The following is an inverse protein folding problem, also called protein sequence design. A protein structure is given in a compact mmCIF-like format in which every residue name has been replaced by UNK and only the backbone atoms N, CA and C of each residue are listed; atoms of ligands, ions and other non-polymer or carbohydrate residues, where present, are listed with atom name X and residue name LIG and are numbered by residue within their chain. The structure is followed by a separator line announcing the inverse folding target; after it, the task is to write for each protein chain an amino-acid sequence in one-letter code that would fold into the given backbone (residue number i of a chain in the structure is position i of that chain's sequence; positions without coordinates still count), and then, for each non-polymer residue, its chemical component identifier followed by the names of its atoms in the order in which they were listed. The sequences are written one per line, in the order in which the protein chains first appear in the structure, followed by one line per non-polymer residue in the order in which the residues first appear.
data_IF_362281366842
#
_entry.id   IF_362281366842
#
_cell.length_a   1.000
_cell.length_b   1.000
_cell.length_c   1.000
_cell.angle_alpha   90.00
_cell.angle_beta   90.00
_cell.angle_gamma   90.00
#
_symmetry.space_group_name_H-M   'P 1'
#
loop_
_entity.id
_entity.type
_entity.pdbx_description
1 polymer ?
#
# COMPACT_ATOMS: atom_id res chain seq x y z
N UNK A 1 32.97 66.97 38.63
CA UNK A 1 33.51 66.46 37.07
C UNK A 1 34.13 65.15 37.73
N UNK A 2 34.36 64.74 38.56
CA UNK A 2 35.06 63.18 39.16
C UNK A 2 33.87 62.25 39.31
N UNK A 3 33.00 62.75 40.21
CA UNK A 3 32.03 61.49 39.94
C UNK A 3 30.54 61.44 39.10
N UNK A 4 30.92 61.73 38.05
CA UNK A 4 30.32 62.08 36.77
C UNK A 4 30.41 60.70 36.20
N UNK A 5 32.00 60.77 35.94
CA UNK A 5 32.62 59.78 35.12
C UNK A 5 32.57 58.76 35.52
N UNK A 6 33.18 58.49 37.23
CA UNK A 6 32.81 57.22 37.47
C UNK A 6 31.31 56.49 37.51
N UNK A 7 30.02 57.12 37.10
CA UNK A 7 28.99 56.59 37.09
C UNK A 7 28.97 56.26 35.72
N UNK A 8 29.41 56.93 34.53
CA UNK A 8 29.30 56.49 33.58
C UNK A 8 30.14 55.25 32.77
N UNK A 9 31.59 55.08 33.72
CA UNK A 9 31.91 53.82 33.65
C UNK A 9 31.07 52.57 34.18
N UNK A 10 31.05 52.56 35.46
CA UNK A 10 30.03 51.56 36.03
C UNK A 10 28.66 51.19 35.29
N UNK A 11 27.79 52.23 34.19
CA UNK A 11 26.56 52.11 33.67
C UNK A 11 26.64 51.41 32.44
N UNK A 12 28.53 51.82 31.78
CA UNK A 12 29.07 51.29 30.19
C UNK A 12 29.30 49.81 30.34
N UNK A 13 29.96 49.42 31.74
CA UNK A 13 30.29 47.84 32.07
C UNK A 13 28.90 47.02 32.22
N UNK A 14 28.06 47.41 32.66
CA UNK A 14 26.71 46.66 32.94
C UNK A 14 26.45 46.61 31.78
N UNK A 15 26.16 47.36 30.69
CA UNK A 15 25.30 47.30 29.77
C UNK A 15 26.06 45.85 28.93
N UNK A 16 27.88 46.18 28.64
CA UNK A 16 28.23 44.95 28.21
C UNK A 16 28.21 43.91 28.76
N UNK A 17 28.15 43.64 29.82
CA UNK A 17 28.35 42.08 30.66
C UNK A 17 26.64 41.65 30.30
N UNK A 18 25.54 42.82 30.50
CA UNK A 18 24.28 41.64 30.04
C UNK A 18 24.24 41.28 28.31
N UNK A 19 24.87 42.22 27.68
CA UNK A 19 24.77 41.49 26.04
C UNK A 19 25.45 40.46 25.96
N UNK A 20 26.57 39.99 26.33
CA UNK A 20 27.22 38.83 26.33
C UNK A 20 26.74 37.77 26.85
N UNK A 21 26.10 37.82 28.21
CA UNK A 21 25.17 36.94 29.09
C UNK A 21 24.37 36.32 27.95
N UNK A 22 23.28 37.35 27.09
CA UNK A 22 22.33 37.03 26.31
C UNK A 22 22.68 36.66 25.27
N UNK A 23 23.88 36.85 24.61
CA UNK A 23 24.34 36.09 23.22
C UNK A 23 24.61 34.39 24.07
N UNK A 24 25.18 34.09 24.78
CA UNK A 24 25.44 32.89 25.61
C UNK A 24 24.21 31.96 25.35
N UNK A 25 23.24 32.71 26.34
CA UNK A 25 22.07 31.86 26.28
C UNK A 25 21.49 31.86 24.77
N UNK A 26 21.42 32.74 23.85
CA UNK A 26 20.66 33.02 22.73
C UNK A 26 21.77 31.51 22.40
N UNK A 27 22.61 31.07 21.89
CA UNK A 27 23.86 29.94 21.67
C UNK A 27 23.63 29.04 21.79
N UNK A 28 23.58 28.98 23.37
CA UNK A 28 22.68 27.48 24.01
C UNK A 28 21.83 27.04 23.78
N UNK A 29 20.53 27.95 23.49
CA UNK A 29 19.11 27.47 23.26
C UNK A 29 19.10 27.22 21.95
N UNK A 30 19.87 27.84 21.01
CA UNK A 30 20.21 27.59 19.83
C UNK A 30 20.74 26.19 19.65
N UNK A 31 21.47 25.67 20.26
CA UNK A 31 22.40 24.09 20.43
C UNK A 31 21.20 23.30 21.33
N UNK A 32 20.50 23.93 21.91
CA UNK A 32 19.68 23.07 22.31
C UNK A 32 18.71 22.46 21.60
N UNK A 33 17.77 23.46 20.17
CA UNK A 33 16.95 23.25 19.51
C UNK A 33 17.52 22.37 18.24
N UNK A 34 18.81 22.42 18.20
CA UNK A 34 19.49 21.68 17.36
C UNK A 34 19.71 20.01 17.38
N UNK A 35 19.97 20.16 18.95
CA UNK A 35 20.26 18.36 19.43
C UNK A 35 18.53 17.92 19.60
N UNK A 36 17.72 18.79 19.84
CA UNK A 36 16.49 18.18 19.98
C UNK A 36 15.69 17.81 18.60
N UNK A 37 16.19 18.08 17.26
CA UNK A 37 15.41 18.12 15.76
C UNK A 37 16.63 17.03 15.59
N UNK A 38 18.05 17.18 15.99
CA UNK A 38 18.55 15.23 15.90
C UNK A 38 17.78 14.30 16.45
N UNK A 39 17.56 14.30 17.92
CA UNK A 39 16.59 12.91 18.03
C UNK A 39 15.31 12.56 17.49
N UNK A 40 14.86 13.64 16.54
CA UNK A 40 13.40 13.13 15.84
C UNK A 40 13.50 12.79 14.53
N UNK A 41 15.06 12.62 14.08
CA UNK A 41 15.69 12.17 13.16
C UNK A 41 15.72 10.79 12.81
N UNK A 42 15.91 10.20 14.17
CA UNK A 42 15.86 8.40 14.15
C UNK A 42 15.00 7.91 14.22
N UNK A 43 14.02 8.15 13.82
CA UNK A 43 12.57 7.01 12.77
C UNK A 43 12.57 6.38 11.56
N UNK A 44 13.31 6.32 11.17
CA UNK A 44 13.66 6.13 9.91
C UNK A 44 14.07 4.56 9.67
N UNK A 45 13.32 3.31 10.12
CA UNK A 45 14.15 2.13 9.95
C UNK A 45 14.19 1.57 8.30
N UNK A 46 15.30 2.08 7.78
CA UNK A 46 15.64 1.88 6.77
C UNK A 46 15.15 0.50 6.39
N UNK A 47 15.00 -0.53 5.45
CA UNK A 47 14.56 -1.99 5.42
C UNK A 47 15.76 -2.44 5.02
N UNK A 48 15.66 -3.78 5.52
CA UNK A 48 16.51 -4.84 6.57
C UNK A 48 17.84 -4.75 5.57
N UNK A 49 19.20 -4.49 5.87
CA UNK A 49 20.26 -3.92 4.76
C UNK A 49 20.86 -5.48 4.95
N UNK A 50 20.48 -6.44 5.21
CA UNK A 50 21.17 -7.99 5.18
C UNK A 50 20.81 -8.93 3.54
N UNK A 51 21.60 -8.74 2.81
CA UNK A 51 21.25 -9.56 1.37
C UNK A 51 20.91 -11.02 1.73
N UNK A 52 20.78 -11.66 2.95
CA UNK A 52 20.57 -13.19 3.09
C UNK A 52 21.10 -13.26 4.46
N UNK A 53 19.25 -13.69 5.65
CA UNK A 53 19.28 -13.54 6.62
C UNK A 53 19.75 -15.31 7.17
N UNK A 54 20.42 -15.66 8.00
CA UNK A 54 20.63 -16.88 8.24
C UNK A 54 19.48 -17.95 8.51
N UNK A 55 18.35 -17.51 8.92
CA UNK A 55 16.69 -17.83 9.29
C UNK A 55 15.79 -17.43 8.33
N UNK A 56 15.35 -18.23 7.95
CA UNK A 56 13.74 -17.59 7.26
C UNK A 56 12.57 -16.78 7.82
N UNK A 57 12.90 -16.69 9.14
CA UNK A 57 11.91 -15.71 10.17
C UNK A 57 13.13 -14.63 10.48
N UNK A 58 12.74 -13.51 10.53
CA UNK A 58 13.45 -12.77 11.48
C UNK A 58 12.42 -11.86 11.71
N UNK A 59 12.31 -12.02 13.24
CA UNK A 59 11.32 -10.97 14.47
C UNK A 59 12.20 -9.92 15.14
N UNK A 60 11.62 -8.67 14.07
CA UNK A 60 12.51 -7.29 14.66
C UNK A 60 11.41 -7.15 15.81
N UNK A 61 10.30 -6.81 15.98
CA UNK A 61 9.09 -6.42 16.73
C UNK A 61 9.28 -7.21 17.94
N UNK A 62 9.70 -8.96 18.05
CA UNK A 62 9.33 -9.36 19.40
C UNK A 62 8.33 -9.83 19.94
N UNK A 63 7.58 -10.46 18.39
CA UNK A 63 6.09 -10.73 18.35
C UNK A 63 6.05 -11.92 18.38
N UNK A 64 7.29 -12.84 17.88
CA UNK A 64 6.85 -14.20 17.54
C UNK A 64 7.52 -14.93 19.08
N UNK A 65 6.72 -16.06 19.98
CA UNK A 65 7.61 -16.72 20.52
C UNK A 65 8.52 -17.57 20.01
N UNK A 66 9.65 -17.90 20.73
CA UNK A 66 10.81 -19.22 20.63
C UNK A 66 10.50 -20.37 19.92
N UNK A 67 9.56 -20.77 20.75
CA UNK A 67 8.89 -21.98 19.95
C UNK A 67 8.35 -21.90 18.92
N UNK A 68 7.30 -21.20 18.29
CA UNK A 68 6.65 -20.63 17.27
C UNK A 68 7.70 -20.99 16.08
N UNK A 69 8.56 -19.33 16.42
CA UNK A 69 10.12 -19.04 15.76
C UNK A 69 10.93 -20.25 15.07
N UNK A 70 10.77 -21.02 16.22
CA UNK A 70 11.87 -22.33 15.75
C UNK A 70 11.01 -23.92 14.85
N UNK A 71 9.94 -23.56 15.00
CA UNK A 71 9.10 -24.22 14.27
C UNK A 71 8.60 -23.97 12.93
N UNK A 72 8.72 -22.48 12.62
CA UNK A 72 8.50 -21.78 11.50
C UNK A 72 10.01 -21.69 10.43
N UNK A 73 10.98 -21.90 11.01
CA UNK A 73 12.04 -21.48 10.82
C UNK A 73 12.36 -23.35 10.20
N UNK A 74 12.32 -24.27 10.86
CA UNK A 74 12.39 -25.48 10.67
C UNK A 74 11.66 -26.06 9.37
N UNK A 75 10.29 -25.88 9.21
CA UNK A 75 9.42 -25.78 8.08
C UNK A 75 10.19 -25.14 6.70
N UNK A 76 10.08 -23.98 7.12
CA UNK A 76 10.07 -22.78 6.27
C UNK A 76 11.99 -23.71 5.37
N UNK A 77 12.58 -24.20 6.54
CA UNK A 77 14.22 -24.11 5.61
C UNK A 77 14.09 -25.82 4.91
N UNK A 78 13.16 -26.77 5.07
CA UNK A 78 12.88 -28.33 4.88
C UNK A 78 12.18 -27.81 3.61
N UNK A 79 11.00 -26.78 3.79
CA UNK A 79 10.66 -26.11 2.47
C UNK A 79 11.97 -25.89 0.79
N UNK A 80 12.37 -25.32 1.37
CA UNK A 80 13.82 -24.53 0.69
C UNK A 80 14.44 -25.31 -0.06
N UNK A 81 14.63 -26.60 0.93
CA UNK A 81 15.45 -27.96 0.44
C UNK A 81 14.77 -28.88 -0.54
N UNK A 82 13.33 -29.05 -0.76
CA UNK A 82 12.72 -29.65 -1.31
C UNK A 82 12.61 -28.74 -2.56
N UNK A 83 13.67 -30.14 -3.53
CA UNK A 83 13.55 -29.94 -4.68
C UNK A 83 12.26 -30.03 -5.80
N UNK A 84 11.35 -30.86 -5.31
CA UNK A 84 9.36 -30.95 -5.80
C UNK A 84 8.95 -29.38 -5.65
N UNK A 85 9.53 -29.22 -4.21
CA UNK A 85 8.72 -27.42 -3.96
C UNK A 85 9.22 -26.51 -4.90
N UNK A 86 10.82 -26.00 -5.07
CA UNK A 86 11.41 -25.37 -5.65
C UNK A 86 11.00 -24.06 -5.53
N UNK A 87 10.48 -23.35 -3.84
CA UNK A 87 10.30 -22.45 -2.94
C UNK A 87 10.89 -22.01 -2.33
N UNK A 88 11.24 -20.97 -2.33
CA UNK A 88 11.91 -20.27 -0.58
C UNK A 88 10.59 -19.43 -0.29
N UNK A 89 10.39 -19.31 1.33
CA UNK A 89 9.33 -18.59 1.98
C UNK A 89 10.30 -17.85 3.28
N UNK A 90 9.94 -16.35 3.27
CA UNK A 90 9.97 -15.73 4.83
C UNK A 90 8.79 -14.69 5.18
N UNK A 91 9.67 -14.80 6.73
CA UNK A 91 9.04 -14.05 7.49
C UNK A 91 9.61 -12.90 8.20
N UNK A 92 8.99 -11.50 7.94
CA UNK A 92 9.30 -10.31 8.59
C UNK A 92 8.28 -9.81 9.35
N UNK A 93 8.76 -9.25 10.81
CA UNK A 93 7.94 -8.79 11.83
C UNK A 93 9.00 -7.89 12.18
N UNK A 94 8.41 -6.14 12.07
CA UNK A 94 9.11 -4.73 12.39
C UNK A 94 8.24 -4.12 12.94
N UNK A 95 8.59 -3.15 13.98
CA UNK A 95 7.79 -2.00 15.34
C UNK A 95 6.87 -1.54 13.81
N UNK A 96 8.13 -1.28 12.92
CA UNK A 96 7.06 0.43 11.80
C UNK A 96 7.77 0.13 10.25
N UNK A 97 6.93 0.86 9.59
CA UNK A 97 8.02 0.91 8.01
C UNK A 97 8.85 2.30 8.29
N UNK A 98 8.32 3.24 9.01
CA UNK A 98 8.75 4.70 9.21
C UNK A 98 8.16 5.13 7.78
N UNK A 99 6.72 5.19 7.99
CA UNK A 99 6.00 5.51 7.03
C UNK A 99 6.35 5.06 5.48
N UNK A 100 6.85 4.44 5.09
CA UNK A 100 7.42 4.00 3.70
C UNK A 100 5.72 2.94 3.65
N UNK A 101 5.02 2.59 2.31
CA UNK A 101 4.22 2.12 2.39
C UNK A 101 5.03 0.24 2.29
N UNK A 102 4.12 -0.56 2.95
CA UNK A 102 4.35 -1.80 3.14
C UNK A 102 5.04 -2.41 2.22
N UNK A 103 4.61 -2.56 0.89
CA UNK A 103 4.15 -2.92 -0.57
C UNK A 103 5.58 -2.67 -0.68
N UNK A 104 6.27 -1.40 -0.67
CA UNK A 104 8.04 -1.26 -1.07
C UNK A 104 8.74 -1.72 -0.26
N UNK A 105 8.42 -1.86 0.92
CA UNK A 105 9.10 -2.22 2.33
C UNK A 105 9.24 -3.03 2.31
N UNK A 106 8.89 -4.41 1.66
CA UNK A 106 8.29 -5.64 1.65
C UNK A 106 9.00 -6.18 0.31
N UNK A 107 9.02 -5.42 -0.91
CA UNK A 107 9.61 -5.43 -1.97
C UNK A 107 10.93 -5.68 -2.17
N UNK A 108 11.41 -4.65 -0.93
CA UNK A 108 12.72 -4.13 -0.84
C UNK A 108 13.48 -5.43 -0.26
N UNK A 109 12.80 -5.74 1.00
CA UNK A 109 13.47 -6.66 1.68
C UNK A 109 13.32 -8.12 0.90
N UNK A 110 12.46 -8.88 -0.08
CA UNK A 110 12.49 -10.04 -0.77
C UNK A 110 13.80 -9.60 -1.89
N UNK A 111 13.59 -8.72 -2.34
CA UNK A 111 14.50 -8.20 -3.49
C UNK A 111 16.01 -8.31 -2.64
N UNK A 112 16.32 -7.96 -1.82
CA UNK A 112 17.62 -7.85 -0.57
C UNK A 112 18.31 -9.18 -0.71
N UNK A 113 16.70 -9.94 0.13
CA UNK A 113 17.15 -11.43 0.81
C UNK A 113 17.32 -12.32 -0.93
N UNK A 114 16.96 -12.08 -1.87
CA UNK A 114 17.42 -12.75 -3.24
C UNK A 114 15.92 -13.86 -2.85
N UNK A 115 14.97 -13.85 -2.41
CA UNK A 115 13.84 -14.52 -2.11
C UNK A 115 13.21 -14.56 -3.87
N UNK A 116 12.91 -15.50 -4.04
CA UNK A 116 12.53 -16.02 -5.93
C UNK A 116 12.92 -15.55 -6.82
N UNK A 117 14.09 -15.13 -6.54
CA UNK A 117 14.86 -14.47 -7.51
C UNK A 117 15.50 -15.98 -8.42
N UNK A 118 15.43 -16.11 -9.53
CA UNK A 118 15.80 -16.75 -10.82
C UNK A 118 14.85 -18.00 -11.01
N UNK A 119 14.86 -19.27 -11.18
CA UNK A 119 13.89 -19.96 -11.45
C UNK A 119 12.95 -20.79 -10.58
N UNK A 120 13.26 -19.59 -9.06
CA UNK A 120 12.44 -20.52 -8.08
C UNK A 120 11.14 -19.60 -7.94
N UNK A 121 10.14 -20.17 -7.10
CA UNK A 121 8.98 -19.26 -6.32
C UNK A 121 9.54 -18.78 -4.80
N UNK A 122 8.98 -17.30 -4.69
CA UNK A 122 9.54 -16.78 -3.96
C UNK A 122 8.21 -16.44 -3.28
N UNK A 123 8.10 -16.24 -1.77
CA UNK A 123 6.93 -15.61 -1.13
C UNK A 123 7.55 -14.65 0.04
N UNK A 124 7.21 -14.00 0.52
CA UNK A 124 7.52 -13.07 1.87
C UNK A 124 6.45 -12.12 2.56
N UNK A 125 5.90 -12.66 3.81
CA UNK A 125 4.85 -12.14 4.44
C UNK A 125 6.19 -11.49 5.07
N UNK A 126 5.32 -9.60 5.29
CA UNK A 126 5.81 -8.87 6.26
C UNK A 126 4.76 -8.14 7.04
N UNK A 127 5.07 -7.84 8.48
CA UNK A 127 4.10 -7.63 9.30
C UNK A 127 4.56 -6.30 10.24
N UNK A 128 4.43 -4.97 9.90
CA UNK A 128 4.46 -3.94 10.51
C UNK A 128 3.51 -3.58 11.97
N UNK A 129 4.04 -4.09 12.97
CA UNK A 129 3.15 -4.25 14.08
C UNK A 129 2.51 -2.48 14.47
N UNK A 130 3.21 -1.88 14.94
CA UNK A 130 2.55 -0.43 15.35
C UNK A 130 1.75 0.05 14.25
N UNK A 131 2.45 -0.38 12.86
CA UNK A 131 1.81 0.45 11.90
C UNK A 131 0.14 0.11 11.51
N UNK A 132 0.38 -1.50 12.05
CA UNK A 132 -1.29 -1.95 11.79
C UNK A 132 -1.71 -2.59 10.17
N UNK A 133 -0.34 -2.98 9.89
CA UNK A 133 -0.21 -3.00 8.06
C UNK A 133 0.51 -4.64 7.86
N UNK A 134 0.36 -4.79 7.04
CA UNK A 134 0.66 -6.41 6.72
C UNK A 134 0.94 -6.59 5.22
N UNK A 135 1.56 -7.03 4.25
CA UNK A 135 2.09 -7.65 2.73
C UNK A 135 2.82 -8.94 3.05
N UNK A 136 1.98 -9.67 1.89
CA UNK A 136 2.71 -11.03 1.55
C UNK A 136 2.88 -10.39 -0.24
N UNK A 137 4.41 -10.15 -0.50
CA UNK A 137 4.70 -10.53 -1.88
C UNK A 137 5.13 -12.01 -2.42
N UNK A 138 4.30 -11.57 -3.31
CA UNK A 138 4.88 -13.26 -4.56
C UNK A 138 5.32 -12.86 -5.69
N UNK A 139 6.57 -14.03 -5.98
CA UNK A 139 7.36 -14.51 -6.96
C UNK A 139 6.36 -14.33 -8.44
N UNK A 140 6.67 -13.86 -9.35
CA UNK A 140 6.03 -14.89 -10.55
C UNK A 140 6.19 -16.19 -10.60
N UNK A 141 6.96 -16.73 -10.22
CA UNK A 141 7.00 -18.15 -10.19
C UNK A 141 6.37 -18.99 -9.43
N UNK A 142 5.47 -18.18 -8.21
CA UNK A 142 4.09 -18.98 -7.43
C UNK A 142 3.10 -18.35 -7.36
N UNK A 143 2.56 -17.53 -8.45
CA UNK A 143 1.41 -16.90 -9.11
C UNK A 143 0.61 -17.61 -9.41
N UNK A 144 0.93 -19.02 -9.93
CA UNK A 144 0.24 -19.94 -10.88
C UNK A 144 -0.64 -20.63 -9.53
N UNK A 145 0.47 -20.79 -8.19
CA UNK A 145 -0.01 -21.46 -6.96
C UNK A 145 -0.60 -20.47 -6.26
N UNK A 146 -0.57 -19.60 -5.91
CA UNK A 146 -0.68 -18.50 -4.77
C UNK A 146 -1.26 -17.09 -5.46
N UNK A 147 -1.98 -16.95 -6.16
CA UNK A 147 -2.17 -15.76 -7.00
C UNK A 147 -2.64 -14.78 -5.26
N UNK A 148 -2.62 -13.66 -5.96
CA UNK A 148 -3.22 -12.07 -5.18
C UNK A 148 -4.22 -12.58 -4.47
N UNK A 149 -5.18 -12.93 -4.94
CA UNK A 149 -7.18 -12.66 -4.54
C UNK A 149 -6.85 -14.49 -3.81
N UNK A 150 -6.09 -15.48 -3.76
CA UNK A 150 -6.17 -16.63 -3.03
C UNK A 150 -4.80 -16.00 -1.68
N UNK A 151 -3.97 -15.38 -1.66
CA UNK A 151 -2.79 -15.12 -0.95
C UNK A 151 -3.98 -13.97 -0.03
N UNK A 152 -4.55 -12.93 -0.78
CA UNK A 152 -5.49 -11.88 0.46
C UNK A 152 -6.75 -13.04 1.30
N UNK A 153 -7.10 -13.46 0.82
CA UNK A 153 -8.71 -14.98 1.03
C UNK A 153 -7.91 -15.64 2.54
N UNK A 154 -6.29 -15.96 2.01
CA UNK A 154 -5.88 -16.87 3.33
C UNK A 154 -5.39 -15.69 4.41
N UNK A 155 -5.19 -14.33 4.30
CA UNK A 155 -4.62 -13.46 5.07
C UNK A 155 -6.09 -13.21 5.94
N UNK A 156 -7.63 -13.10 5.30
CA UNK A 156 -8.36 -12.56 6.05
C UNK A 156 -9.07 -13.51 7.21
N UNK A 157 -8.98 -14.64 6.27
CA UNK A 157 -9.67 -15.82 7.21
C UNK A 157 -8.66 -16.47 8.43
N UNK A 158 -7.11 -16.28 8.04
CA UNK A 158 -6.19 -17.03 9.30
C UNK A 158 -5.37 -15.84 10.00
N UNK A 159 -4.95 -15.36 9.41
CA UNK A 159 -4.02 -13.68 9.49
C UNK A 159 -4.48 -12.32 10.27
N UNK A 160 -5.74 -11.73 10.14
CA UNK A 160 -6.42 -10.92 10.53
C UNK A 160 -7.03 -10.87 11.62
N UNK A 161 -7.92 -12.24 11.84
CA UNK A 161 -8.61 -12.21 12.86
C UNK A 161 -7.79 -12.23 14.37
N UNK A 162 -6.41 -13.01 13.87
CA UNK A 162 -5.19 -13.03 15.00
C UNK A 162 -4.61 -12.40 15.41
N UNK A 163 -4.22 -11.33 14.39
CA UNK A 163 -3.56 -9.41 14.31
C UNK A 163 -4.43 -9.17 15.35
N UNK A 164 -6.24 -8.95 14.91
CA UNK A 164 -6.72 -8.16 16.01
C UNK A 164 -6.52 -8.45 16.89
N UNK A 165 -6.60 -9.65 17.63
CA UNK A 165 -6.22 -10.19 19.03
C UNK A 165 -5.18 -10.11 19.56
N UNK A 166 -3.95 -9.20 18.74
CA UNK A 166 -2.57 -9.19 19.23
C UNK A 166 -1.99 -10.58 19.48
N UNK A 167 -2.68 -11.72 18.70
CA UNK A 167 -2.03 -12.79 18.68
C UNK A 167 -1.53 -13.28 17.63
N UNK A 168 0.37 -12.80 17.41
CA UNK A 168 0.82 -12.76 16.41
C UNK A 168 1.40 -13.70 15.64
N UNK A 169 2.52 -14.78 16.97
CA UNK A 169 2.33 -16.01 16.56
C UNK A 169 1.91 -16.36 16.04
N UNK A 170 0.51 -16.98 16.41
CA UNK A 170 -1.02 -17.69 15.77
C UNK A 170 -1.04 -17.66 14.43
N UNK A 171 -1.17 -15.99 14.16
CA UNK A 171 -1.82 -15.82 12.98
C UNK A 171 -0.85 -15.99 12.19
N UNK A 172 0.76 -15.94 11.91
CA UNK A 172 1.86 -15.89 11.01
C UNK A 172 1.83 -17.25 10.99
N UNK A 173 1.84 -18.26 11.94
CA UNK A 173 1.92 -19.39 12.10
C UNK A 173 0.58 -20.40 11.22
N UNK A 174 -0.26 -19.76 11.35
CA UNK A 174 -1.48 -20.90 10.68
C UNK A 174 -1.44 -19.81 9.35
N UNK A 175 -0.94 -18.71 9.28
CA UNK A 175 -1.07 -18.22 7.64
C UNK A 175 0.20 -18.76 6.69
N UNK A 176 1.40 -19.16 7.47
CA UNK A 176 2.23 -19.36 6.55
C UNK A 176 2.11 -21.31 6.39
N UNK A 177 1.72 -22.01 7.48
CA UNK A 177 0.93 -23.06 7.10
C UNK A 177 -0.05 -23.53 6.13
N UNK A 178 -0.92 -22.75 6.26
CA UNK A 178 -2.02 -22.78 4.83
C UNK A 178 -1.20 -22.53 3.37
N UNK A 179 -0.41 -21.27 3.26
CA UNK A 179 0.09 -21.41 2.07
C UNK A 179 1.06 -22.80 1.40
N UNK A 180 1.89 -23.51 2.47
CA UNK A 180 2.52 -24.49 2.42
C UNK A 180 1.95 -25.63 2.08
N UNK A 181 0.60 -25.75 2.91
CA UNK A 181 -0.02 -26.71 2.28
C UNK A 181 -0.94 -26.89 1.27
N UNK A 182 -1.06 -25.52 1.13
CA UNK A 182 -1.92 -25.10 -0.07
C UNK A 182 -0.67 -25.58 -1.40
N UNK A 183 0.19 -25.57 -1.61
CA UNK A 183 1.08 -25.57 -2.48
C UNK A 183 1.62 -26.83 -2.65
N UNK A 184 1.43 -27.05 -1.22
CA UNK A 184 1.62 -28.86 -1.27
C UNK A 184 0.49 -29.55 -1.89
N UNK A 185 -0.47 -29.41 -1.73
CA UNK A 185 -1.52 -30.24 -2.46
C UNK A 185 -1.77 -29.98 -4.02
N UNK A 186 -1.50 -28.52 -4.44
CA UNK A 186 -1.14 -28.29 -6.06
C UNK A 186 -0.08 -28.99 -6.97
N UNK A 187 0.67 -28.59 -6.18
CA UNK A 187 2.38 -29.34 -6.53
C UNK A 187 2.84 -31.02 -6.10
N UNK A 188 2.07 -31.48 -5.57
CA UNK A 188 1.84 -32.76 -4.95
C UNK A 188 3.28 -33.16 -4.15
N UNK A 189 3.61 -32.22 -3.43
CA UNK A 189 4.46 -33.01 -2.53
C UNK A 189 4.73 -32.86 -0.88
N UNK A 190 5.50 -33.56 -0.08
CA UNK A 190 4.60 -33.22 1.15
C UNK A 190 6.42 -32.57 1.74
N UNK A 191 6.12 -31.89 2.98
CA UNK A 191 7.09 -31.17 3.94
C UNK A 191 6.96 -31.72 5.33
N UNK A 192 8.47 -32.16 5.88
CA UNK A 192 8.47 -32.58 7.24
C UNK A 192 7.95 -31.19 8.20
N UNK A 193 7.41 -31.50 8.92
CA UNK A 193 6.57 -30.76 10.09
C UNK A 193 4.84 -29.70 9.82
N UNK A 194 4.98 -29.87 8.36
CA UNK A 194 3.60 -29.55 8.25
C UNK A 194 2.36 -30.52 7.96
N UNK A 195 1.00 -30.24 8.49
CA UNK A 195 0.23 -30.98 8.35
C UNK A 195 -0.82 -30.61 6.99
N UNK A 196 -1.42 -31.50 7.26
CA UNK A 196 -2.07 -31.64 5.50
C UNK A 196 -3.43 -30.73 5.94
N UNK A 197 -3.49 -30.90 7.32
CA UNK A 197 -4.50 -30.06 7.72
C UNK A 197 -4.96 -28.45 7.53
N UNK A 198 -4.10 -28.15 7.25
CA UNK A 198 -3.96 -26.43 6.89
C UNK A 198 -3.99 -26.10 5.58
N UNK A 199 -4.64 -27.03 4.47
CA UNK A 199 -5.10 -26.85 3.05
C UNK A 199 -5.91 -26.09 3.42
N UNK A 200 -5.76 -24.93 2.33
CA UNK A 200 -7.04 -23.98 2.32
C UNK A 200 -7.98 -24.79 0.85
N UNK A 201 -9.04 -25.24 1.69
CA UNK A 201 -10.18 -26.15 1.14
C UNK A 201 -11.18 -25.36 0.39
N UNK A 202 -10.94 -24.09 0.17
CA UNK A 202 -12.13 -23.18 -0.22
C UNK A 202 -12.11 -23.72 -1.93
N UNK A 203 -13.19 -24.10 -2.27
CA UNK A 203 -13.60 -24.28 -3.70
C UNK A 203 -13.42 -22.75 -4.30
N UNK A 204 -12.37 -22.41 -4.98
CA UNK A 204 -12.26 -21.66 -6.12
C UNK A 204 -13.77 -21.19 -6.67
N UNK A 205 -14.36 -20.43 -6.09
CA UNK A 205 -14.94 -19.89 -6.69
C UNK A 205 -14.73 -19.01 -7.86
N UNK A 206 -14.00 -19.40 -9.16
CA UNK A 206 -13.51 -18.27 -9.90
C UNK A 206 -14.79 -17.87 -10.54
N UNK A 207 -15.61 -17.31 -10.27
CA UNK A 207 -16.88 -17.19 -10.36
C UNK A 207 -16.64 -16.00 -9.84
N UNK A 208 -15.69 -15.70 -9.07
CA UNK A 208 -15.58 -13.71 -8.41
C UNK A 208 -14.34 -13.61 -8.96
N UNK A 209 -13.99 -13.91 -10.08
CA UNK A 209 -13.39 -12.74 -11.19
C UNK A 209 -15.00 -11.90 -11.26
N UNK A 210 -14.79 -10.11 -10.85
CA UNK A 210 -15.24 -9.28 -11.42
C UNK A 210 -15.35 -9.76 -13.16
N UNK A 211 -16.10 -11.05 -13.66
CA UNK A 211 -16.06 -10.96 -15.33
C UNK A 211 -16.60 -9.84 -15.52
N UNK A 212 -16.07 -9.07 -15.88
CA UNK A 212 -16.50 -7.74 -16.85
C UNK A 212 -17.41 -8.41 -17.94
N UNK A 213 -18.75 -8.93 -17.57
CA UNK A 213 -19.59 -9.59 -18.73
C UNK A 213 -19.53 -8.81 -19.77
N UNK A 214 -19.23 -9.30 -20.81
CA UNK A 214 -19.07 -8.93 -22.17
C UNK A 214 -20.21 -10.40 -22.40
N UNK A 215 -21.66 -10.10 -22.69
CA UNK A 215 -22.60 -11.15 -23.31
C UNK A 215 -24.07 -10.42 -22.54
N UNK A 216 -24.67 -9.20 -22.40
CA UNK A 216 -26.19 -8.99 -23.16
C UNK A 216 -26.20 -7.86 -23.65
N UNK A 217 -26.48 -8.16 -25.11
CA UNK A 217 -27.21 -7.13 -25.96
C UNK A 217 -27.58 -6.20 -25.53
N UNK A 218 -26.73 -5.03 -25.86
CA UNK A 218 -27.22 -3.45 -25.38
C UNK A 218 -26.22 -2.62 -26.34
N UNK A 219 -26.84 -2.12 -27.39
CA UNK A 219 -26.29 -1.08 -27.64
C UNK A 219 -25.28 -0.48 -27.30
N UNK A 220 -24.06 -0.14 -26.71
CA UNK A 220 -22.68 0.63 -25.97
C UNK A 220 -23.50 1.98 -26.02
N UNK A 221 -23.80 2.97 -25.09
CA UNK A 221 -23.90 4.34 -25.02
C UNK A 221 -23.20 5.23 -25.89
N UNK A 222 -21.87 4.63 -26.03
CA UNK A 222 -21.03 5.39 -27.43
C UNK A 222 -21.26 5.39 -28.69
N UNK A 223 -22.10 4.17 -28.53
CA UNK A 223 -22.21 4.05 -30.23
C UNK A 223 -23.68 4.84 -30.40
N UNK A 224 -24.50 5.16 -29.78
CA UNK A 224 -25.67 5.69 -29.80
C UNK A 224 -25.47 7.26 -29.78
N UNK A 225 -24.63 7.47 -29.46
CA UNK A 225 -23.57 8.86 -29.05
C UNK A 225 -23.27 9.28 -31.13
N UNK A 226 -22.09 7.96 -31.03
CA UNK A 226 -21.57 8.62 -32.29
C UNK A 226 -22.61 8.07 -33.09
N UNK A 227 -23.68 7.69 -33.48
CA UNK A 227 -24.99 7.58 -34.38
C UNK A 227 -25.69 8.89 -34.05
N UNK A 228 -25.66 9.83 -32.84
CA UNK A 228 -26.37 10.99 -33.07
C UNK A 228 -25.30 11.88 -33.58
N UNK A 229 -24.28 11.68 -33.43
CA UNK A 229 -23.02 12.44 -33.70
C UNK A 229 -23.21 12.80 -35.12
N UNK A 230 -23.21 11.60 -35.86
CA UNK A 230 -23.04 11.42 -37.22
C UNK A 230 -24.69 11.36 -38.07
N UNK A 231 -25.49 11.59 -37.58
CA UNK A 231 -26.75 11.71 -38.00
C UNK A 231 -27.56 13.62 -37.73
N UNK A 232 -26.66 14.24 -36.45
CA UNK A 232 -26.81 15.31 -36.81
C UNK A 232 -25.65 16.06 -37.53
N UNK A 233 -24.41 15.80 -38.00
CA UNK A 233 -23.44 15.72 -39.09
C UNK A 233 -24.32 15.83 -40.13
N UNK A 234 -25.31 14.67 -40.27
CA UNK A 234 -25.47 14.60 -41.64
C UNK A 234 -26.98 15.68 -41.61
N UNK A 235 -27.57 16.06 -40.89
CA UNK A 235 -28.98 16.85 -40.66
C UNK A 235 -28.54 18.10 -41.06
N UNK A 236 -27.17 18.45 -40.10
CA UNK A 236 -26.22 20.07 -40.56
C UNK A 236 -25.67 19.97 -42.12
N UNK A 237 -26.06 19.09 -42.87
CA UNK A 237 -25.33 18.95 -44.21
C UNK A 237 -26.06 18.77 -45.02
N UNK A 238 -27.54 18.59 -44.75
CA UNK A 238 -28.91 19.04 -46.12
C UNK A 238 -30.12 20.01 -45.44
N UNK A 239 -29.56 21.24 -46.04
CA UNK A 239 -30.51 22.57 -46.17
C UNK A 239 -30.12 23.56 -44.90
N UNK A 240 -30.28 24.38 -44.18
CA UNK A 240 -30.68 25.50 -44.88
C UNK A 240 -31.97 25.55 -46.02
N UNK A 241 -33.36 25.94 -45.13
CA UNK A 241 -34.15 25.88 -45.64
C UNK A 241 -35.69 25.76 -44.36
N UNK A 242 -36.46 26.46 -43.48
CA UNK A 242 -37.75 26.95 -43.58
C UNK A 242 -38.33 25.49 -42.49
N UNK A 243 -38.45 26.04 -41.75
CA UNK A 243 -40.26 26.28 -41.39
C UNK A 243 -41.10 24.94 -40.55
N UNK A 244 -41.30 25.33 -39.30
CA UNK A 244 -42.73 24.86 -38.64
C UNK A 244 -42.81 23.24 -38.04
N UNK A 245 -42.95 23.18 -36.44
CA UNK A 245 -44.17 22.36 -36.59
C UNK A 245 -43.25 21.03 -35.40
N UNK A 246 -41.85 20.45 -35.95
CA UNK A 246 -41.40 19.05 -34.82
C UNK A 246 -40.71 19.74 -33.84
N UNK A 247 -40.35 20.74 -33.63
CA UNK A 247 -39.49 21.26 -32.08
C UNK A 247 -40.64 21.13 -30.85
N UNK A 248 -42.33 21.31 -31.22
CA UNK A 248 -43.29 21.82 -30.01
C UNK A 248 -43.80 20.20 -29.94
N UNK A 249 -44.25 19.09 -30.94
CA UNK A 249 -44.59 17.58 -30.60
C UNK A 249 -43.69 16.91 -30.21
N UNK A 250 -42.02 16.96 -30.09
CA UNK A 250 -41.57 15.96 -29.48
C UNK A 250 -40.97 16.46 -27.76
N UNK A 251 -41.42 17.91 -27.68
CA UNK A 251 -41.02 18.87 -26.21
C UNK A 251 -42.57 18.57 -24.95
N UNK A 252 -43.63 18.20 -25.67
CA UNK A 252 -44.70 17.93 -25.47
C UNK A 252 -45.05 16.19 -25.06
N UNK A 253 -44.23 15.78 -25.73
CA UNK A 253 -43.73 14.24 -25.40
C UNK A 253 -43.24 13.73 -24.15
N UNK A 254 -42.24 14.36 -24.06
CA UNK A 254 -41.38 14.32 -22.86
C UNK A 254 -41.15 14.91 -21.39
N UNK A 255 -42.52 16.21 -21.78
CA UNK A 255 -42.89 16.66 -20.42
C UNK A 255 -43.72 16.25 -19.98
N UNK A 256 -44.94 15.19 -20.27
CA UNK A 256 -45.84 14.47 -19.68
C UNK A 256 -45.95 12.84 -19.64
N UNK A 257 -45.32 12.52 -19.06
CA UNK A 257 -44.95 11.10 -18.78
C UNK A 257 -44.67 10.84 -17.11
N UNK A 258 -45.48 10.87 -16.09
CA UNK A 258 -45.15 10.59 -15.24
C UNK A 258 -45.03 11.32 -13.48
N UNK A 259 -46.64 11.88 -12.90
CA UNK A 259 -46.82 12.28 -11.76
C UNK A 259 -46.12 11.80 -10.96
N UNK A 260 -46.10 12.89 -9.90
CA UNK A 260 -45.70 12.46 -8.76
C UNK A 260 -44.54 14.01 -7.24
N UNK A 261 -45.77 15.25 -7.06
CA UNK A 261 -46.07 15.61 -6.43
C UNK A 261 -45.21 16.45 -5.84
N UNK A 262 -45.29 17.93 -5.26
CA UNK A 262 -45.36 18.82 -4.22
C UNK A 262 -43.65 19.52 -4.12
N UNK A 263 -43.48 21.04 -3.87
CA UNK A 263 -42.83 22.02 -3.42
C UNK A 263 -42.14 22.56 -3.98
N UNK A 264 -42.64 24.13 -4.29
CA UNK A 264 -42.41 25.24 -3.79
C UNK A 264 -40.63 25.51 -3.84
N UNK A 265 -40.62 26.89 -4.10
CA UNK A 265 -39.64 28.50 -3.69
C UNK A 265 -38.64 27.76 -4.20
N UNK A 266 -37.71 28.83 -5.27
CA UNK A 266 -37.38 29.85 -5.15
C UNK A 266 -35.74 30.80 -5.07
N UNK A 267 -35.07 31.07 -5.87
CA UNK A 267 -33.90 31.81 -5.77
C UNK A 267 -33.16 31.00 -6.97
N UNK A 268 -31.77 31.25 -7.35
CA UNK A 268 -31.21 32.75 -7.63
C UNK A 268 -29.50 32.59 -6.86
N UNK A 269 -28.69 33.00 -7.55
CA UNK A 269 -27.70 33.13 -7.44
C UNK A 269 -26.29 32.02 -7.95
N UNK A 270 -25.43 31.90 -8.68
CA UNK A 270 -24.23 32.20 -9.20
C UNK A 270 -22.91 31.87 -8.66
N UNK A 271 -22.44 32.16 -9.71
CA UNK A 271 -20.88 32.13 -9.55
C UNK A 271 -20.25 30.83 -9.70
N UNK A 272 -18.95 30.67 -9.97
CA UNK A 272 -17.50 30.29 -9.96
C UNK A 272 -16.45 29.04 -9.88
N UNK A 273 -15.56 29.36 -10.39
CA UNK A 273 -14.39 28.96 -10.46
C UNK A 273 -14.17 27.32 -11.01
N UNK A 274 -12.91 26.67 -11.84
CA UNK A 274 -12.01 27.54 -11.85
C UNK A 274 -11.20 26.31 -11.04
N UNK A 275 -10.18 25.59 -11.54
CA UNK A 275 -9.34 24.31 -11.36
C UNK A 275 -8.58 24.25 -12.35
N UNK A 276 -7.42 24.58 -12.44
CA UNK A 276 -6.07 24.17 -13.02
C UNK A 276 -5.20 24.20 -12.22
N UNK A 277 -3.94 23.52 -12.05
CA UNK A 277 -2.48 23.44 -12.43
C UNK A 277 -2.19 22.35 -11.36
N UNK A 278 -1.07 21.74 -11.26
CA UNK A 278 0.35 21.71 -10.42
C UNK A 278 0.47 20.14 -10.13
N UNK A 279 1.21 19.26 -10.39
CA UNK A 279 2.51 18.95 -10.62
C UNK A 279 3.09 19.04 -9.28
N UNK A 280 4.49 17.59 -9.94
CA UNK A 280 4.89 16.82 -8.41
C UNK A 280 5.42 16.19 -8.88
N UNK A 281 6.33 15.76 -9.70
CA UNK A 281 6.92 14.56 -10.18
C UNK A 281 8.41 14.39 -9.23
N UNK A 282 8.37 13.46 -8.53
CA UNK A 282 9.34 12.93 -7.25
C UNK A 282 10.39 11.81 -8.55
N UNK A 283 11.38 12.71 -8.78
CA UNK A 283 12.44 12.32 -9.40
C UNK A 283 12.98 11.04 -8.43
N UNK A 284 13.29 9.96 -8.76
CA UNK A 284 13.83 9.05 -7.83
C UNK A 284 14.78 8.10 -8.99
N UNK A 285 16.05 8.37 -8.92
CA UNK A 285 17.19 8.36 -9.70
C UNK A 285 17.77 6.94 -9.36
N UNK A 286 17.97 6.13 -10.83
CA UNK A 286 18.53 5.07 -10.47
C UNK A 286 19.04 4.05 -9.61
N UNK A 287 19.06 2.95 -9.18
CA UNK A 287 19.77 1.77 -8.32
C UNK A 287 19.56 0.79 -10.04
N UNK A 288 21.11 0.94 -10.72
CA UNK A 288 21.71 -0.02 -11.03
C UNK A 288 21.93 -1.18 -10.67
N UNK A 289 21.46 -2.53 -10.59
CA UNK A 289 21.80 -3.63 -9.89
C UNK A 289 20.68 -5.18 -10.09
N UNK A 290 21.49 -5.58 -11.53
CA UNK A 290 21.29 -6.74 -11.85
C UNK A 290 19.14 -7.21 -11.97
N UNK A 291 19.06 -7.66 -13.11
CA UNK A 291 17.73 -8.09 -13.35
C UNK A 291 17.63 -9.60 -13.03
N UNK A 292 16.66 -9.87 -12.25
CA UNK A 292 15.57 -10.90 -11.48
C UNK A 292 14.83 -10.37 -10.94
N UNK A 293 13.37 -11.08 -12.06
CA UNK A 293 11.87 -10.58 -11.75
C UNK A 293 11.50 -11.23 -10.59
N UNK A 294 11.90 -10.16 -9.40
CA UNK A 294 10.96 -10.70 -7.93
C UNK A 294 9.90 -9.84 -7.95
N UNK A 295 9.13 -9.37 -8.98
CA UNK A 295 7.29 -8.72 -8.93
C UNK A 295 6.73 -9.09 -9.68
N UNK A 296 6.26 -10.21 -8.74
CA UNK A 296 4.89 -11.11 -9.19
C UNK A 296 3.50 -10.76 -8.09
N UNK A 297 3.68 -9.34 -7.96
CA UNK A 297 2.37 -8.87 -7.29
C UNK A 297 2.34 -9.56 -5.36
N UNK A 298 0.53 -9.42 -4.83
CA UNK A 298 1.07 -9.58 -3.45
C UNK A 298 -0.15 -9.25 -3.01
N UNK A 299 -0.71 -9.55 -1.67
CA UNK A 299 -1.92 -8.82 -1.25
C UNK A 299 -1.33 -8.77 0.48
N UNK A 300 -2.04 -7.26 1.01
CA UNK A 300 -1.59 -7.12 2.06
C UNK A 300 -3.03 -6.05 2.42
N UNK A 301 -2.77 -5.34 3.78
CA UNK A 301 -3.95 -4.78 4.10
C UNK A 301 -3.96 -4.32 5.65
N UNK A 302 -4.75 -3.80 6.15
CA UNK A 302 -4.19 -3.52 7.76
C UNK A 302 -4.95 -4.16 8.31
N UNK A 303 -4.99 -3.98 9.94
CA UNK A 303 -6.14 -4.96 10.73
C UNK A 303 -6.34 -4.21 12.11
#
# INVERSE_FOLDING_TARGET
MSSAIANFNSSMTRSFIRREFIIKINIAFAYLLLFATALLAQTTQSPIQQPNPPKPVVDLANVIDDATEERLNNVLMNLSENKQANVEMGVVTVSTTGGQAIEDYSLAIMRGWGIGLRDKGGLLLVVAVNDRKYFTQVSRHLEGDLPDGLVGQIQRERLVPLLKQNNYSQAIYDTMMTYIATLAQKRGFTVEGLDQKYAHNGSVNDNQRPRGTSGRSGISPCIVIIIIIIIFILLSRRGRGGGGCFNVLLLNALLNSGRGSSGWTGGGFGGGSGWGGGGGGSSWGGFSGGGGDAGGGGAGGSW
#
